data_IF_717810957047
#
_entry.id   IF_717810957047
#
_cell.length_a   1.000
_cell.length_b   1.000
_cell.length_c   1.000
_cell.angle_alpha   90.00
_cell.angle_beta   90.00
_cell.angle_gamma   90.00
#
_symmetry.space_group_name_H-M   'P 1'
#
loop_
_entity.id
_entity.type
_entity.pdbx_description
1 polymer ?
#
# COMPACT_ATOMS: atom_id res chain seq x y z
N UNK A 1 -3.18 35.01 -46.78
CA UNK A 1 -3.10 35.20 -44.98
C UNK A 1 -3.76 34.53 -44.00
N UNK A 2 -5.13 34.66 -44.32
CA UNK A 2 -6.05 33.61 -43.30
C UNK A 2 -6.16 32.68 -43.23
N UNK A 3 -5.74 31.79 -44.33
CA UNK A 3 -6.00 30.23 -44.32
C UNK A 3 -4.47 29.91 -43.60
N UNK A 4 -3.10 30.64 -43.51
CA UNK A 4 -2.31 30.12 -42.80
C UNK A 4 -2.64 30.62 -40.95
N UNK A 5 -3.47 31.82 -41.08
CA UNK A 5 -3.56 31.94 -39.66
C UNK A 5 -5.23 30.93 -38.69
N UNK A 6 -5.60 30.38 -39.62
CA UNK A 6 -6.46 29.43 -39.31
C UNK A 6 -5.51 27.81 -39.47
N UNK A 7 -4.81 27.41 -40.33
CA UNK A 7 -3.82 26.44 -39.48
C UNK A 7 -3.31 26.44 -38.42
N UNK A 8 -2.60 27.81 -37.52
CA UNK A 8 -1.76 27.88 -36.48
C UNK A 8 -2.51 27.91 -35.55
N UNK A 9 -3.33 28.79 -35.49
CA UNK A 9 -4.66 28.28 -34.24
C UNK A 9 -5.31 26.66 -34.14
N UNK A 10 -5.29 25.82 -35.13
CA UNK A 10 -5.41 24.18 -35.01
C UNK A 10 -4.61 24.32 -34.57
N UNK A 11 -3.13 24.43 -35.00
CA UNK A 11 -2.25 23.45 -34.53
C UNK A 11 -1.92 23.88 -32.59
N UNK A 12 -2.30 25.45 -32.36
CA UNK A 12 -1.92 25.77 -31.09
C UNK A 12 -3.01 24.72 -30.15
N UNK A 13 -4.39 24.61 -30.83
CA UNK A 13 -5.10 24.12 -29.85
C UNK A 13 -4.96 22.24 -29.80
N UNK A 14 -4.64 21.93 -30.47
CA UNK A 14 -3.72 20.29 -30.89
C UNK A 14 -2.70 20.34 -29.65
N UNK A 15 -2.12 20.94 -29.19
CA UNK A 15 -1.08 20.85 -28.49
C UNK A 15 -1.73 21.26 -27.31
N UNK A 16 -3.13 22.12 -26.79
CA UNK A 16 -3.49 22.19 -25.79
C UNK A 16 -4.36 21.08 -25.16
N UNK A 17 -4.48 20.49 -26.00
CA UNK A 17 -5.23 19.02 -25.44
C UNK A 17 -4.05 17.56 -25.22
N UNK A 18 -2.83 18.13 -24.87
CA UNK A 18 -1.91 17.19 -24.36
C UNK A 18 -1.50 17.90 -22.57
N UNK A 19 -2.36 17.71 -21.93
CA UNK A 19 -2.20 17.66 -20.35
C UNK A 19 -1.78 16.51 -20.10
N UNK A 20 -0.15 16.16 -20.27
CA UNK A 20 0.84 15.42 -20.41
C UNK A 20 0.78 15.46 -18.75
N UNK A 21 -0.28 14.73 -17.84
CA UNK A 21 0.29 14.33 -16.50
C UNK A 21 1.31 13.11 -16.33
N UNK A 22 2.57 13.77 -16.40
CA UNK A 22 3.53 13.08 -15.86
C UNK A 22 3.45 12.87 -14.44
N UNK A 23 2.36 12.09 -13.83
CA UNK A 23 2.61 11.52 -12.43
C UNK A 23 3.66 10.87 -12.15
N UNK A 24 5.00 11.72 -11.95
CA UNK A 24 5.67 11.07 -10.99
C UNK A 24 5.18 9.81 -10.33
N UNK A 25 5.27 8.77 -11.08
CA UNK A 25 4.62 7.34 -9.65
C UNK A 25 6.05 7.70 -9.01
N UNK A 26 6.03 8.28 -7.88
CA UNK A 26 6.40 7.81 -6.61
C UNK A 26 6.01 6.24 -6.46
N UNK A 27 6.93 5.46 -6.73
CA UNK A 27 6.39 4.03 -5.86
C UNK A 27 5.50 4.28 -4.45
N UNK A 28 4.05 4.61 -4.60
CA UNK A 28 3.57 4.30 -3.18
C UNK A 28 3.82 2.47 -2.81
N UNK A 29 5.14 3.11 -1.53
CA UNK A 29 5.54 2.19 -0.74
C UNK A 29 4.42 1.42 -0.09
N UNK A 30 3.67 0.47 -0.58
CA UNK A 30 2.51 -0.54 0.41
C UNK A 30 3.13 -0.68 1.51
N UNK A 31 4.07 0.96 2.38
CA UNK A 31 4.64 0.22 3.55
C UNK A 31 3.52 0.54 4.62
N UNK A 32 3.21 -0.29 5.55
CA UNK A 32 2.37 0.20 6.32
C UNK A 32 3.21 0.66 7.28
N UNK A 33 3.29 1.96 8.08
CA UNK A 33 3.83 2.62 9.66
C UNK A 33 2.89 2.17 10.46
N UNK A 34 3.29 1.81 11.62
CA UNK A 34 2.68 1.18 12.73
C UNK A 34 3.21 1.64 13.92
N UNK A 35 2.62 2.59 15.15
CA UNK A 35 3.02 2.63 16.20
C UNK A 35 2.54 1.55 17.38
N UNK A 36 3.32 0.57 18.15
CA UNK A 36 3.17 -0.43 18.73
C UNK A 36 2.76 0.50 20.17
N UNK A 37 2.03 -0.69 21.22
CA UNK A 37 1.42 0.07 22.60
C UNK A 37 2.56 0.86 23.41
N UNK A 38 3.82 0.71 23.04
CA UNK A 38 5.03 1.40 23.74
C UNK A 38 5.61 2.65 23.28
N UNK A 39 5.16 2.99 21.91
CA UNK A 39 5.51 4.47 21.19
C UNK A 39 6.56 3.70 19.98
N UNK A 40 7.21 2.65 20.25
CA UNK A 40 8.35 1.96 18.57
C UNK A 40 7.03 2.58 17.74
N UNK A 41 8.01 3.26 16.46
CA UNK A 41 7.51 3.62 15.20
C UNK A 41 8.22 2.03 14.69
N UNK A 42 7.73 0.97 13.53
CA UNK A 42 7.59 0.03 12.93
C UNK A 42 6.89 0.44 11.38
N UNK A 43 7.48 -0.24 10.08
CA UNK A 43 7.52 0.38 9.06
C UNK A 43 7.43 -1.34 8.65
N UNK A 44 6.35 -1.51 8.17
CA UNK A 44 6.06 -2.58 7.27
C UNK A 44 6.06 -2.85 5.82
N UNK A 45 7.09 -3.20 5.38
CA UNK A 45 7.18 -2.89 3.95
C UNK A 45 6.41 -3.09 2.44
N UNK A 46 6.01 -4.50 3.33
CA UNK A 46 5.67 -5.45 2.07
C UNK A 46 4.22 -6.24 2.84
N UNK A 47 3.87 -7.15 2.37
CA UNK A 47 2.39 -7.87 2.67
C UNK A 47 2.92 -9.03 3.65
N UNK A 48 2.73 -9.31 5.04
CA UNK A 48 2.82 -10.30 5.91
C UNK A 48 3.13 -11.77 5.54
N UNK A 49 3.46 -12.33 5.66
CA UNK A 49 3.38 -13.64 4.91
C UNK A 49 3.81 -14.78 6.52
N UNK A 50 4.06 -14.55 7.42
CA UNK A 50 4.79 -15.16 8.75
C UNK A 50 4.65 -14.65 9.95
N UNK A 51 3.96 -15.04 10.99
CA UNK A 51 3.59 -13.94 12.70
C UNK A 51 4.05 -15.11 13.50
N UNK A 52 4.90 -14.68 14.50
CA UNK A 52 4.52 -15.69 15.32
C UNK A 52 4.22 -15.17 16.83
N UNK A 53 3.53 -15.36 17.08
CA UNK A 53 2.36 -14.77 18.44
C UNK A 53 3.10 -15.63 19.62
N UNK A 54 3.75 -14.33 20.65
CA UNK A 54 3.75 -14.65 22.06
C UNK A 54 3.07 -14.95 23.34
N UNK A 55 1.41 -14.41 22.79
CA UNK A 55 0.25 -14.08 23.56
C UNK A 55 -0.67 -14.98 23.58
N UNK A 56 -1.27 -15.80 24.38
CA UNK A 56 -3.31 -15.90 24.07
C UNK A 56 -3.90 -14.85 23.53
N UNK A 57 -3.67 -13.50 24.01
CA UNK A 57 -4.17 -12.37 23.12
C UNK A 57 -4.53 -12.00 21.69
N UNK A 58 -2.96 -12.04 21.59
CA UNK A 58 -2.63 -12.06 20.23
C UNK A 58 -3.22 -13.21 19.38
N UNK A 59 -2.54 -14.75 19.62
CA UNK A 59 -3.36 -15.73 19.27
C UNK A 59 -4.29 -15.60 18.76
N UNK A 60 -5.77 -15.33 19.77
CA UNK A 60 -7.34 -15.15 19.62
C UNK A 60 -7.69 -14.42 18.59
N UNK A 61 -6.72 -12.88 18.68
CA UNK A 61 -7.33 -11.98 17.87
C UNK A 61 -6.74 -12.08 16.62
N UNK A 62 -5.51 -13.38 16.11
CA UNK A 62 -5.70 -13.78 15.16
C UNK A 62 -5.84 -14.49 14.08
N UNK A 63 -6.78 -15.14 15.20
CA UNK A 63 -8.10 -16.45 14.95
C UNK A 63 -9.27 -15.57 14.79
N UNK A 64 -9.94 -14.82 15.50
CA UNK A 64 -10.96 -13.93 15.07
C UNK A 64 -10.65 -13.30 14.08
N UNK A 65 -9.85 -13.08 13.48
CA UNK A 65 -9.58 -11.88 12.13
C UNK A 65 -9.14 -13.35 11.07
N UNK A 66 -9.33 -14.39 11.05
CA UNK A 66 -9.29 -14.95 10.31
C UNK A 66 -7.88 -15.20 9.80
N UNK A 67 -6.62 -14.63 10.06
CA UNK A 67 -5.40 -14.69 9.76
C UNK A 67 -4.30 -15.96 10.38
N UNK A 68 -4.83 -16.63 10.71
CA UNK A 68 -4.46 -17.98 10.96
C UNK A 68 -3.37 -18.19 10.21
N UNK A 69 -3.51 -18.44 9.11
CA UNK A 69 -2.68 -19.07 7.79
C UNK A 69 -1.30 -18.69 7.56
N UNK A 70 -1.39 -17.50 8.36
CA UNK A 70 0.45 -16.90 8.14
C UNK A 70 0.75 -17.11 9.64
N UNK A 71 -0.01 -17.84 11.03
CA UNK A 71 0.81 -18.05 12.27
C UNK A 71 1.05 -19.35 11.63
N UNK A 72 3.08 -19.00 11.88
CA UNK A 72 3.81 -19.89 12.15
C UNK A 72 4.49 -20.15 13.28
N UNK A 73 4.03 -19.78 14.54
CA UNK A 73 4.34 -20.38 15.69
C UNK A 73 3.55 -19.30 16.73
N UNK A 74 3.14 -20.27 18.01
CA UNK A 74 2.15 -19.70 19.36
C UNK A 74 2.80 -20.39 20.40
N UNK A 75 2.13 -19.41 21.15
CA UNK A 75 2.44 -19.81 22.72
C UNK A 75 2.36 -21.12 22.87
N UNK A 76 3.20 -21.69 23.48
CA UNK A 76 3.07 -23.35 24.14
C UNK A 76 1.83 -23.74 24.60
N UNK A 77 1.50 -23.30 24.82
CA UNK A 77 0.15 -24.04 25.40
C UNK A 77 -1.31 -23.12 24.75
N UNK A 78 -0.81 -22.56 23.80
CA UNK A 78 -1.79 -22.47 22.56
C UNK A 78 -2.27 -23.25 21.51
N UNK A 79 -3.45 -23.76 21.10
CA UNK A 79 -4.01 -24.37 20.28
C UNK A 79 -4.42 -24.13 19.04
N UNK A 80 -3.78 -24.13 17.53
CA UNK A 80 -4.07 -24.22 16.51
C UNK A 80 -5.31 -25.23 16.03
N UNK A 81 -6.14 -24.95 16.71
CA UNK A 81 -7.21 -26.30 16.07
C UNK A 81 -7.82 -25.74 14.76
#
# INVERSE_FOLDING_TARGET
MKKRIISIVCLFLLISLLPGCSSDKEEESDAIIVNDQIGRQITIKDQVKRVVSTSYITTSTCLALGVNDQLVGIEKNGNLK
#
